data_IF_315191170301
#
_entry.id   IF_315191170301
#
_cell.length_a   1.000
_cell.length_b   1.000
_cell.length_c   1.000
_cell.angle_alpha   90.00
_cell.angle_beta   90.00
_cell.angle_gamma   90.00
#
_symmetry.space_group_name_H-M   'P 1'
#
loop_
_entity.id
_entity.type
_entity.pdbx_description
1 polymer ?
#
# COMPACT_ATOMS: atom_id res chain seq x y z
N UNK A 1 2.64 -58.52 -22.88
CA UNK A 1 3.69 -57.45 -22.36
C UNK A 1 4.67 -57.47 -22.39
N UNK A 2 4.89 -55.95 -23.17
CA UNK A 2 6.48 -55.84 -23.50
C UNK A 2 7.47 -55.52 -22.18
N UNK A 3 8.49 -55.83 -21.79
CA UNK A 3 9.40 -55.24 -20.61
C UNK A 3 9.20 -54.18 -20.18
N UNK A 4 9.50 -53.20 -21.67
CA UNK A 4 9.28 -51.35 -21.16
C UNK A 4 7.92 -50.78 -20.94
N UNK A 5 6.58 -51.82 -21.12
CA UNK A 5 5.96 -51.26 -20.34
C UNK A 5 5.68 -51.58 -19.03
N UNK A 6 5.91 -52.67 -18.09
CA UNK A 6 6.34 -53.00 -16.98
C UNK A 6 6.93 -52.26 -16.40
N UNK A 7 8.27 -51.95 -16.33
CA UNK A 7 9.28 -50.52 -16.20
C UNK A 7 8.84 -49.26 -15.95
N UNK A 8 7.87 -48.80 -17.22
CA UNK A 8 7.59 -47.63 -16.95
C UNK A 8 6.42 -47.26 -16.01
N UNK A 9 5.89 -48.76 -15.96
CA UNK A 9 4.30 -48.46 -14.84
C UNK A 9 5.01 -48.65 -13.13
N UNK A 10 6.00 -49.48 -13.43
CA UNK A 10 6.81 -49.07 -11.77
C UNK A 10 7.57 -48.06 -11.63
N UNK A 11 8.02 -47.24 -12.61
CA UNK A 11 8.35 -46.04 -12.47
C UNK A 11 7.75 -44.95 -12.42
N UNK A 12 6.20 -44.83 -13.18
CA UNK A 12 5.12 -43.78 -12.63
C UNK A 12 4.77 -44.29 -11.25
N UNK A 13 4.24 -45.10 -10.51
CA UNK A 13 4.10 -45.79 -9.90
C UNK A 13 5.46 -45.64 -8.31
N UNK A 14 6.32 -45.62 -8.19
CA UNK A 14 7.06 -44.81 -7.72
C UNK A 14 7.26 -43.58 -7.29
N UNK A 15 7.27 -42.97 -8.47
CA UNK A 15 6.98 -41.45 -8.43
C UNK A 15 5.99 -40.70 -7.48
N UNK A 16 4.69 -41.96 -8.15
CA UNK A 16 3.35 -41.40 -7.18
C UNK A 16 3.53 -41.45 -5.85
N UNK A 17 3.87 -42.77 -5.14
CA UNK A 17 4.09 -43.08 -4.00
C UNK A 17 5.56 -42.06 -2.94
N UNK A 18 6.38 -41.71 -4.14
CA UNK A 18 7.07 -40.55 -2.96
C UNK A 18 6.64 -39.33 -3.27
N UNK A 19 5.84 -38.57 -3.97
CA UNK A 19 5.36 -37.46 -3.73
C UNK A 19 3.78 -37.66 -3.15
N UNK A 20 3.16 -38.36 -2.57
CA UNK A 20 2.28 -38.89 -1.54
C UNK A 20 2.79 -38.92 -0.72
N UNK A 21 4.01 -39.61 0.26
CA UNK A 21 4.38 -39.82 0.86
C UNK A 21 5.19 -37.80 1.59
N UNK A 22 5.58 -37.41 0.33
CA UNK A 22 5.86 -36.23 0.54
C UNK A 22 5.16 -35.10 0.85
N UNK A 23 4.10 -35.19 0.28
CA UNK A 23 2.80 -34.66 0.62
C UNK A 23 2.06 -34.65 2.39
N UNK A 24 1.94 -36.07 2.55
CA UNK A 24 1.84 -36.73 4.02
C UNK A 24 2.81 -35.42 4.87
N UNK A 25 4.26 -35.62 4.71
CA UNK A 25 5.10 -35.43 5.50
C UNK A 25 5.12 -33.52 5.73
N UNK A 26 4.18 -32.77 4.99
CA UNK A 26 4.21 -31.37 5.11
C UNK A 26 3.15 -31.33 5.96
N UNK A 27 3.72 -29.93 6.53
CA UNK A 27 2.76 -29.79 7.77
C UNK A 27 2.67 -27.46 7.87
N UNK A 28 2.95 -27.31 6.69
CA UNK A 28 2.20 -26.08 6.45
C UNK A 28 2.06 -25.88 5.23
N UNK A 29 1.04 -24.48 4.66
CA UNK A 29 0.53 -24.70 3.82
C UNK A 29 1.76 -24.15 3.01
N UNK A 30 2.32 -23.29 3.33
CA UNK A 30 3.55 -22.65 2.42
C UNK A 30 4.64 -24.03 2.13
N UNK A 31 4.83 -24.69 2.60
CA UNK A 31 5.70 -25.98 2.11
C UNK A 31 5.07 -26.84 1.08
N UNK A 32 3.52 -26.86 1.50
CA UNK A 32 2.25 -27.48 0.51
C UNK A 32 2.46 -26.49 -1.23
N UNK A 33 2.24 -25.68 -0.91
CA UNK A 33 2.91 -25.23 -2.44
C UNK A 33 4.11 -24.76 -3.00
N UNK A 34 5.44 -25.27 -2.20
CA UNK A 34 6.49 -25.04 -2.78
C UNK A 34 6.44 -26.42 -3.67
N UNK A 35 5.89 -27.90 -2.91
CA UNK A 35 5.73 -28.91 -3.59
C UNK A 35 5.34 -29.16 -4.68
N UNK A 36 3.89 -28.27 -4.35
CA UNK A 36 2.67 -28.23 -6.03
C UNK A 36 3.84 -27.58 -6.85
N UNK A 37 4.23 -26.50 -6.87
CA UNK A 37 5.15 -26.03 -7.65
C UNK A 37 6.14 -26.11 -8.29
N UNK A 38 6.77 -27.27 -7.07
CA UNK A 38 8.06 -28.08 -8.01
C UNK A 38 7.22 -29.55 -9.26
N UNK A 39 6.17 -29.88 -8.57
CA UNK A 39 5.61 -30.82 -9.34
C UNK A 39 5.16 -30.59 -10.64
N UNK A 40 5.21 -29.25 -10.37
CA UNK A 40 4.20 -28.25 -11.64
C UNK A 40 5.11 -27.76 -12.73
N UNK A 41 6.57 -27.93 -12.33
CA UNK A 41 7.87 -26.82 -12.89
C UNK A 41 7.43 -25.61 -12.90
N UNK A 42 6.99 -24.98 -11.73
CA UNK A 42 6.46 -23.72 -11.87
C UNK A 42 7.55 -23.07 -10.61
N UNK A 43 8.54 -23.93 -10.57
CA UNK A 43 9.65 -23.59 -9.08
C UNK A 43 10.25 -21.89 -9.67
N UNK A 44 9.57 -20.80 -9.27
CA UNK A 44 10.16 -19.31 -8.97
C UNK A 44 11.60 -19.40 -8.76
N UNK A 45 12.56 -19.56 -9.57
CA UNK A 45 13.94 -19.29 -8.59
C UNK A 45 13.47 -17.60 -9.21
N UNK A 46 13.54 -16.72 -8.02
CA UNK A 46 13.83 -15.64 -7.79
C UNK A 46 15.39 -15.14 -7.44
N UNK A 47 16.27 -15.28 -8.13
CA UNK A 47 17.58 -14.85 -7.79
C UNK A 47 17.12 -13.50 -7.47
N UNK A 48 18.07 -13.37 -6.65
CA UNK A 48 18.59 -11.77 -5.64
C UNK A 48 19.57 -11.50 -6.71
N UNK A 49 19.56 -10.26 -7.00
CA UNK A 49 20.29 -9.83 -8.12
C UNK A 49 21.60 -9.64 -7.66
N UNK A 50 22.72 -9.93 -8.85
CA UNK A 50 23.85 -9.95 -8.16
C UNK A 50 24.41 -8.75 -8.31
N UNK A 51 25.19 -8.49 -7.36
CA UNK A 51 25.71 -7.57 -7.46
C UNK A 51 26.50 -6.92 -5.74
N UNK A 52 27.17 -6.16 -5.29
CA UNK A 52 27.44 -5.81 -4.26
C UNK A 52 26.41 -4.44 -3.93
N UNK A 53 26.30 -4.49 -2.41
CA UNK A 53 24.80 -3.39 -2.24
C UNK A 53 24.96 -2.52 -2.33
N UNK A 54 25.71 -1.62 -2.55
CA UNK A 54 26.45 -0.18 -3.44
C UNK A 54 26.14 -0.33 -4.61
N UNK A 55 26.35 -1.32 -5.95
CA UNK A 55 26.20 -1.45 -7.30
C UNK A 55 24.36 -1.77 -6.98
N UNK A 56 23.71 -2.20 -6.13
CA UNK A 56 22.24 -2.70 -6.33
C UNK A 56 21.76 -1.31 -5.39
N UNK A 57 22.16 -0.58 -4.69
CA UNK A 57 21.74 0.58 -4.53
C UNK A 57 21.71 1.78 -5.58
N UNK A 58 22.84 1.77 -6.41
CA UNK A 58 22.86 2.61 -7.64
C UNK A 58 21.89 2.09 -8.50
N UNK A 59 21.86 0.89 -8.74
CA UNK A 59 21.01 0.58 -9.95
C UNK A 59 19.28 0.77 -9.66
N UNK A 60 19.29 0.59 -8.60
CA UNK A 60 17.96 0.81 -8.01
C UNK A 60 17.40 2.28 -8.18
N UNK A 61 17.79 3.29 -7.52
CA UNK A 61 17.79 5.06 -7.89
C UNK A 61 17.48 4.96 -9.20
N UNK A 62 18.85 4.44 -10.09
CA UNK A 62 18.93 4.74 -11.58
C UNK A 62 17.85 4.28 -12.11
N UNK A 63 17.33 3.22 -11.90
CA UNK A 63 16.13 2.27 -12.04
C UNK A 63 14.90 3.12 -12.28
N UNK A 64 14.80 3.85 -10.76
CA UNK A 64 13.52 5.10 -10.83
C UNK A 64 13.45 6.23 -11.81
N UNK A 65 14.34 6.60 -11.19
CA UNK A 65 14.76 8.00 -11.69
C UNK A 65 15.02 7.57 -13.28
N UNK A 66 15.26 7.22 -13.87
CA UNK A 66 14.91 6.60 -15.80
C UNK A 66 13.68 6.50 -15.65
N UNK A 67 12.77 5.64 -14.93
CA UNK A 67 11.20 5.60 -15.33
C UNK A 67 10.46 6.57 -14.89
N UNK A 68 11.00 7.29 -13.80
CA UNK A 68 10.05 8.29 -13.99
C UNK A 68 10.43 9.38 -14.95
N UNK A 69 11.51 9.47 -15.42
CA UNK A 69 11.71 10.42 -16.66
C UNK A 69 11.40 9.94 -17.93
N UNK A 70 11.38 9.00 -18.21
CA UNK A 70 10.65 8.25 -19.41
C UNK A 70 8.89 8.56 -19.07
N UNK A 71 8.08 8.08 -18.04
CA UNK A 71 6.93 8.33 -18.03
C UNK A 71 6.17 9.71 -17.87
N UNK A 72 7.42 10.55 -17.28
CA UNK A 72 7.34 12.02 -17.19
C UNK A 72 7.23 12.39 -19.61
N UNK A 73 8.11 12.11 -19.78
CA UNK A 73 8.80 12.50 -21.47
C UNK A 73 7.46 11.50 -22.19
N UNK A 74 6.92 10.58 -22.08
CA UNK A 74 5.73 9.69 -22.73
C UNK A 74 4.49 10.82 -22.58
N UNK A 75 4.10 11.33 -21.17
CA UNK A 75 2.88 11.84 -20.62
C UNK A 75 3.37 13.15 -21.85
N UNK A 76 4.26 13.95 -21.99
CA UNK A 76 4.27 15.20 -22.40
C UNK A 76 4.47 15.51 -23.89
N UNK A 77 4.52 13.70 -24.48
CA UNK A 77 4.80 13.38 -25.98
C UNK A 77 3.84 13.05 -26.57
N UNK A 78 2.48 12.89 -25.42
CA UNK A 78 1.23 12.24 -25.79
C UNK A 78 0.58 13.81 -26.55
N UNK A 79 0.03 13.79 -28.00
CA UNK A 79 -0.84 14.78 -28.06
C UNK A 79 -2.06 15.34 -27.23
N UNK A 80 -1.95 16.48 -27.19
CA UNK A 80 -3.20 16.51 -25.46
C UNK A 80 -4.57 16.52 -26.55
N UNK A 81 -5.00 15.60 -26.44
CA UNK A 81 -6.18 15.20 -26.97
C UNK A 81 -6.97 16.44 -25.66
N UNK A 82 -7.36 17.33 -25.93
CA UNK A 82 -8.40 17.97 -25.16
C UNK A 82 -9.66 17.19 -25.27
N UNK A 83 -9.92 16.50 -23.82
CA UNK A 83 -10.81 15.58 -24.04
C UNK A 83 -12.11 16.60 -24.05
N UNK A 84 -13.09 16.44 -25.08
CA UNK A 84 -14.35 16.80 -25.36
C UNK A 84 -15.19 16.60 -24.20
N UNK A 85 -14.81 17.39 -22.92
CA UNK A 85 -15.89 17.17 -21.71
C UNK A 85 -16.87 17.71 -22.27
N UNK A 86 -18.29 17.33 -21.75
CA UNK A 86 -19.14 18.55 -21.78
C UNK A 86 -19.39 19.25 -20.86
N UNK A 87 -19.33 20.88 -21.39
CA UNK A 87 -19.52 21.74 -20.73
C UNK A 87 -20.04 22.08 -19.52
N UNK A 88 -19.72 21.89 -18.24
CA UNK A 88 -19.72 22.19 -16.66
C UNK A 88 -20.96 23.31 -17.20
N UNK A 89 -22.36 22.48 -17.01
CA UNK A 89 -23.83 23.64 -16.79
C UNK A 89 -24.40 23.41 -15.56
N UNK A 90 -23.48 23.24 -14.50
CA UNK A 90 -24.15 23.05 -13.14
C UNK A 90 -23.98 24.20 -12.68
N UNK A 91 -24.06 24.82 -11.27
CA UNK A 91 -24.27 25.70 -10.42
C UNK A 91 -22.32 25.75 -9.97
N UNK A 92 -21.59 26.63 -10.28
CA UNK A 92 -20.33 26.99 -9.46
C UNK A 92 -20.23 26.50 -8.39
N UNK A 93 -18.97 25.89 -8.01
CA UNK A 93 -18.74 25.79 -6.47
C UNK A 93 -17.85 26.87 -6.27
N UNK A 94 -18.25 27.82 -5.47
CA UNK A 94 -17.65 29.23 -5.20
C UNK A 94 -17.13 29.45 -3.67
N UNK A 95 -17.71 28.33 -2.99
CA UNK A 95 -17.37 28.13 -1.25
C UNK A 95 -17.61 27.12 -0.74
N UNK A 96 -16.96 26.63 0.47
CA UNK A 96 -17.40 25.86 1.23
C UNK A 96 -18.19 26.24 2.17
N UNK A 97 -19.00 24.76 2.93
CA UNK A 97 -19.90 25.12 3.90
C UNK A 97 -18.86 25.78 5.08
N UNK A 98 -19.43 26.28 5.98
CA UNK A 98 -18.48 26.14 7.49
C UNK A 98 -19.54 25.69 8.48
N UNK A 99 -18.04 25.19 9.24
CA UNK A 99 -18.49 23.83 10.15
C UNK A 99 -19.13 24.44 11.17
N UNK A 100 -20.15 24.04 12.00
CA UNK A 100 -20.83 23.81 13.60
C UNK A 100 -19.71 23.21 14.31
N UNK A 101 -20.40 23.99 15.67
CA UNK A 101 -19.58 23.36 17.11
C UNK A 101 -20.09 22.13 17.39
N UNK A 102 -20.99 21.69 16.83
CA UNK A 102 -21.66 20.48 16.98
C UNK A 102 -21.02 19.28 15.96
N UNK A 103 -21.14 20.00 15.09
CA UNK A 103 -20.03 19.00 13.84
C UNK A 103 -18.54 18.65 14.13
N UNK A 104 -18.18 19.47 14.67
CA UNK A 104 -16.63 19.18 15.44
C UNK A 104 -16.68 18.45 16.30
N UNK A 105 -17.88 18.61 17.19
CA UNK A 105 -17.36 17.71 18.74
C UNK A 105 -17.87 16.34 18.33
N UNK A 106 -18.79 16.31 17.48
CA UNK A 106 -19.43 14.74 16.88
C UNK A 106 -18.13 14.33 16.14
N UNK A 107 -17.43 14.89 15.14
CA UNK A 107 -16.70 14.58 14.45
C UNK A 107 -15.08 13.91 15.22
N UNK A 108 -14.66 14.78 16.34
CA UNK A 108 -13.85 14.62 17.03
C UNK A 108 -14.02 13.06 17.90
N UNK A 109 -14.95 13.08 18.99
CA UNK A 109 -16.14 11.98 19.94
C UNK A 109 -15.80 10.47 18.51
N UNK A 110 -16.15 11.00 17.32
CA UNK A 110 -16.02 9.65 16.27
C UNK A 110 -14.72 9.65 15.82
N UNK A 111 -13.65 10.28 16.02
CA UNK A 111 -12.23 9.84 15.44
C UNK A 111 -11.44 9.05 16.73
N UNK A 112 -10.60 8.32 15.94
CA UNK A 112 -9.57 7.20 16.35
C UNK A 112 -8.74 8.02 18.02
N UNK A 113 -8.62 7.79 18.75
CA UNK A 113 -7.50 8.52 20.02
C UNK A 113 -5.78 8.00 19.48
N UNK A 114 -5.50 8.51 18.52
CA UNK A 114 -4.11 8.55 17.78
C UNK A 114 -3.51 9.43 18.32
N UNK A 115 -2.57 9.50 19.00
CA UNK A 115 -1.37 10.78 18.67
C UNK A 115 -0.19 11.03 17.82
N UNK A 116 0.13 11.92 17.36
CA UNK A 116 1.29 12.01 16.29
C UNK A 116 2.29 13.01 17.19
N UNK A 117 3.49 12.96 16.82
CA UNK A 117 4.55 13.14 17.74
C UNK A 117 4.64 14.85 17.18
N UNK A 118 4.08 14.84 16.23
CA UNK A 118 3.43 16.83 15.56
C UNK A 118 2.97 17.24 16.74
N UNK A 119 1.90 16.68 17.52
CA UNK A 119 0.43 17.17 18.01
C UNK A 119 1.22 18.17 19.03
N UNK A 120 0.37 19.54 19.71
CA UNK A 120 0.86 20.15 20.28
C UNK A 120 0.34 19.63 21.79
N UNK A 121 -0.26 18.57 21.91
CA UNK A 121 -0.97 18.16 22.95
C UNK A 121 -1.53 16.39 22.92
N UNK A 122 -1.55 15.68 23.39
CA UNK A 122 -1.96 14.21 23.46
C UNK A 122 -3.29 14.37 23.19
N UNK A 123 -3.78 13.39 22.29
CA UNK A 123 -5.53 13.39 21.55
C UNK A 123 -6.18 12.69 23.24
N UNK A 124 -5.71 11.82 23.84
CA UNK A 124 -6.78 11.76 25.23
C UNK A 124 -6.51 13.24 26.18
N UNK A 125 -5.78 13.86 26.26
CA UNK A 125 -5.68 15.05 27.39
C UNK A 125 -6.65 16.30 25.88
N UNK A 126 -6.70 16.28 24.80
CA UNK A 126 -7.34 17.10 23.99
C UNK A 126 -8.81 16.52 24.61
N UNK A 127 -9.53 15.10 24.25
CA UNK A 127 -10.65 14.85 24.60
C UNK A 127 -11.59 15.41 26.26
N UNK A 128 -10.31 15.22 26.86
CA UNK A 128 -10.43 16.05 28.07
C UNK A 128 -11.16 16.99 28.66
N UNK A 129 -10.42 17.94 27.39
CA UNK A 129 -10.70 19.56 27.51
C UNK A 129 -11.24 19.69 26.12
N UNK A 130 -12.50 19.02 25.33
CA UNK A 130 -13.27 19.00 24.14
C UNK A 130 -14.04 20.23 24.17
N UNK A 131 -14.84 20.50 24.81
CA UNK A 131 -15.66 21.37 25.26
C UNK A 131 -15.38 22.77 24.94
N UNK A 132 -13.63 22.92 25.98
CA UNK A 132 -13.03 24.19 25.62
C UNK A 132 -12.31 24.26 24.23
N UNK A 133 -11.66 23.22 23.58
CA UNK A 133 -10.94 23.07 22.49
C UNK A 133 -11.62 23.37 21.26
N UNK A 134 -13.09 22.68 21.13
CA UNK A 134 -13.73 22.99 19.85
C UNK A 134 -14.26 24.02 19.19
N UNK A 135 -14.54 25.30 20.23
CA UNK A 135 -14.54 26.39 19.43
C UNK A 135 -13.83 26.89 18.36
N UNK A 136 -12.61 26.40 19.44
CA UNK A 136 -10.83 27.05 18.91
C UNK A 136 -10.33 26.31 17.52
N UNK A 137 -10.77 24.90 17.34
CA UNK A 137 -10.46 23.81 16.25
C UNK A 137 -11.69 24.48 15.32
N UNK A 138 -13.07 24.65 15.48
CA UNK A 138 -14.04 25.36 14.47
C UNK A 138 -13.33 26.14 13.53
N UNK A 139 -13.08 27.08 14.51
CA UNK A 139 -12.72 28.52 13.85
C UNK A 139 -11.15 28.07 13.00
N UNK A 140 -10.30 27.16 13.50
CA UNK A 140 -9.36 27.42 12.25
C UNK A 140 -9.46 26.34 10.99
N UNK A 141 -10.58 25.67 10.90
CA UNK A 141 -11.27 25.07 10.53
C UNK A 141 -11.86 25.77 9.09
N UNK A 142 -12.68 26.56 9.44
CA UNK A 142 -13.38 27.64 9.01
C UNK A 142 -13.06 29.01 8.42
N UNK A 143 -11.39 28.89 8.92
CA UNK A 143 -10.41 29.65 8.17
C UNK A 143 -9.97 29.31 7.07
N UNK A 144 -9.77 28.08 6.99
CA UNK A 144 -9.06 27.10 6.07
C UNK A 144 -10.13 26.68 5.01
N UNK A 145 -11.18 26.81 5.26
CA UNK A 145 -13.12 25.97 4.27
C UNK A 145 -12.53 28.01 3.47
N UNK A 146 -12.48 28.87 4.04
CA UNK A 146 -13.36 29.84 3.69
C UNK A 146 -12.24 30.51 2.86
N UNK A 147 -10.72 30.62 3.43
CA UNK A 147 -9.83 31.00 2.56
C UNK A 147 -9.17 29.71 1.48
N UNK A 148 -9.47 28.29 0.99
CA UNK A 148 -9.32 27.33 0.66
C UNK A 148 -7.48 27.19 0.95
N UNK A 149 -7.46 27.65 2.14
CA UNK A 149 -5.63 27.41 2.71
C UNK A 149 -5.48 27.21 3.40
N UNK A 150 -4.72 25.98 3.59
CA UNK A 150 -4.53 24.95 4.75
C UNK A 150 -3.26 25.48 5.43
N UNK A 151 -2.77 25.87 6.95
CA UNK A 151 -1.35 26.12 7.55
C UNK A 151 -0.43 25.37 7.04
N UNK A 152 1.12 25.82 6.46
CA UNK A 152 1.97 24.76 6.49
C UNK A 152 2.55 23.48 7.34
N UNK A 153 2.41 24.17 9.23
CA UNK A 153 2.89 23.33 9.75
C UNK A 153 1.35 22.24 9.70
N UNK A 154 0.28 22.13 9.38
CA UNK A 154 -0.66 21.01 9.51
C UNK A 154 -0.24 19.98 7.69
N UNK A 155 0.58 20.32 7.16
CA UNK A 155 1.20 19.01 5.69
C UNK A 155 2.18 18.39 5.97
N UNK A 156 2.48 18.62 7.13
CA UNK A 156 3.86 17.81 7.81
C UNK A 156 3.46 16.61 8.06
N UNK A 157 3.92 15.38 7.94
CA UNK A 157 3.67 14.00 8.42
C UNK A 157 4.72 13.55 8.58
N UNK A 158 4.74 12.45 9.64
CA UNK A 158 5.96 11.53 10.09
C UNK A 158 5.98 10.58 9.54
N UNK A 159 6.77 10.06 8.09
CA UNK A 159 6.49 9.05 8.03
C UNK A 159 7.84 7.73 8.76
N UNK A 160 7.02 6.73 9.29
CA UNK A 160 7.83 6.05 10.21
C UNK A 160 7.49 4.68 9.92
N UNK A 161 9.35 4.12 9.07
CA UNK A 161 9.07 2.63 8.50
C UNK A 161 8.37 1.78 9.62
N UNK A 162 7.36 0.78 9.05
CA UNK A 162 7.78 -0.01 10.51
C UNK A 162 8.15 -1.59 9.99
N UNK A 163 8.80 -2.43 10.18
CA UNK A 163 9.04 -4.06 9.98
C UNK A 163 7.68 -4.54 9.98
N UNK A 164 7.47 -5.20 8.80
CA UNK A 164 6.70 -6.23 8.82
C UNK A 164 7.36 -7.39 9.70
N UNK A 165 6.31 -8.12 10.09
CA UNK A 165 6.60 -9.21 11.01
C UNK A 165 7.18 -10.71 10.00
N UNK A 166 7.76 -11.67 10.50
CA UNK A 166 8.02 -12.52 9.65
C UNK A 166 6.80 -13.29 8.86
N UNK A 167 7.08 -13.14 7.38
CA UNK A 167 5.75 -14.22 6.85
C UNK A 167 4.71 -13.48 6.53
N UNK A 168 4.75 -12.33 6.42
CA UNK A 168 3.64 -10.76 5.72
C UNK A 168 3.73 -10.42 4.80
N UNK A 169 4.79 -11.57 3.58
CA UNK A 169 5.07 -11.09 2.40
C UNK A 169 3.62 -11.61 1.07
#
# INVERSE_FOLDING_TARGET
>A
MTYRHKVKTIIQNCKREYFLRKFETVTSGKELFMLSDHLLGRERTMPLPSGTEIDLCERFVTFFNDKIANVRLELDNQPVSTPSYDKFTGTSFDKFNLVSLDEIIKLLKNSSTKTCALDPIPTSLMFQCLETLAPFIADVINQSLATGTVPDCYKHAISKPMLKKPGLD
#
